data_IF_453062283406
#
_entry.id   IF_453062283406
#
_cell.length_a   1.000
_cell.length_b   1.000
_cell.length_c   1.000
_cell.angle_alpha   90.00
_cell.angle_beta   90.00
_cell.angle_gamma   90.00
#
_symmetry.space_group_name_H-M   'P 1'
#
loop_
_entity.id
_entity.type
_entity.pdbx_description
1 polymer ?
#
# COMPACT_ATOMS: atom_id res chain seq x y z
N UNK A 1 14.86 -26.72 -5.01
CA UNK A 1 13.96 -25.79 -4.52
C UNK A 1 12.61 -26.21 -4.11
N UNK A 2 12.32 -27.47 -3.59
CA UNK A 2 10.90 -27.96 -3.78
C UNK A 2 10.64 -27.71 -1.79
N UNK A 3 11.44 -27.49 -1.09
CA UNK A 3 11.27 -27.07 0.43
C UNK A 3 10.31 -26.23 0.99
N UNK A 4 9.95 -24.83 0.59
CA UNK A 4 9.43 -24.26 1.01
C UNK A 4 7.92 -23.78 0.49
N UNK A 5 7.38 -24.75 -0.23
CA UNK A 5 6.19 -24.75 -0.26
C UNK A 5 4.88 -24.86 0.95
N UNK A 6 5.24 -25.08 1.91
CA UNK A 6 4.32 -24.43 3.06
C UNK A 6 4.74 -23.38 4.05
N UNK A 7 5.65 -22.73 3.39
CA UNK A 7 5.99 -21.33 4.28
C UNK A 7 4.84 -20.34 3.93
N UNK A 8 4.06 -20.32 5.77
CA UNK A 8 2.63 -18.87 5.54
C UNK A 8 3.92 -17.70 5.98
N UNK A 9 4.40 -17.65 6.60
CA UNK A 9 5.19 -16.74 7.15
C UNK A 9 6.89 -16.68 6.76
N UNK A 10 6.85 -14.88 6.26
CA UNK A 10 8.46 -14.84 5.55
C UNK A 10 8.79 -13.71 6.46
N UNK A 11 9.73 -13.39 7.48
CA UNK A 11 10.58 -12.00 8.02
C UNK A 11 11.96 -12.41 7.12
N UNK A 12 12.62 -11.34 6.44
CA UNK A 12 13.50 -11.08 5.94
C UNK A 12 14.05 -10.09 6.42
N UNK A 13 15.29 -9.80 6.32
CA UNK A 13 16.48 -9.04 6.82
C UNK A 13 17.47 -8.76 5.57
N UNK A 14 17.39 -8.06 4.71
CA UNK A 14 18.13 -8.49 3.24
C UNK A 14 18.80 -7.10 2.62
N UNK A 15 19.82 -6.72 2.89
CA UNK A 15 20.19 -5.82 2.20
C UNK A 15 20.41 -5.45 0.35
N UNK A 16 20.05 -6.29 -0.38
CA UNK A 16 19.80 -6.99 -1.60
C UNK A 16 18.57 -7.56 -2.00
N UNK A 17 17.41 -6.56 -2.34
CA UNK A 17 16.22 -6.80 -2.31
C UNK A 17 15.56 -8.24 -3.43
N UNK A 18 16.47 -7.23 -4.73
CA UNK A 18 16.38 -7.97 -6.15
C UNK A 18 15.84 -9.28 -6.42
N UNK A 19 16.83 -10.25 -5.42
CA UNK A 19 17.01 -12.11 -6.00
C UNK A 19 16.18 -12.30 -4.87
N UNK A 20 15.61 -11.70 -4.02
CA UNK A 20 14.72 -12.34 -3.15
C UNK A 20 13.27 -12.68 -3.49
N UNK A 21 12.88 -11.44 -4.52
CA UNK A 21 12.09 -11.06 -4.78
C UNK A 21 11.18 -11.68 -6.04
N UNK A 22 12.48 -12.07 -6.90
CA UNK A 22 12.02 -12.91 -7.89
C UNK A 22 11.74 -14.61 -7.42
N UNK A 23 11.98 -14.90 -6.37
CA UNK A 23 11.34 -16.58 -6.07
C UNK A 23 10.35 -16.76 -5.30
N UNK A 24 9.95 -15.39 -4.98
CA UNK A 24 9.27 -15.34 -3.70
C UNK A 24 7.51 -15.64 -4.02
N UNK A 25 6.96 -15.46 -5.29
CA UNK A 25 6.23 -16.10 -6.12
C UNK A 25 5.68 -17.84 -6.30
N UNK A 26 6.71 -18.10 -6.09
CA UNK A 26 7.20 -19.78 -5.92
C UNK A 26 6.57 -19.89 -4.60
N UNK A 27 6.58 -19.13 -3.80
CA UNK A 27 6.13 -19.53 -2.12
C UNK A 27 4.47 -19.49 -2.08
N UNK A 28 3.47 -19.79 -2.59
CA UNK A 28 2.17 -19.51 -3.08
C UNK A 28 1.38 -20.27 -1.72
N UNK A 29 1.85 -20.59 -0.93
CA UNK A 29 1.08 -20.29 0.42
C UNK A 29 1.46 -19.22 1.51
N UNK A 30 2.44 -18.47 0.78
CA UNK A 30 2.34 -17.14 2.19
C UNK A 30 1.57 -16.68 2.35
N UNK A 31 1.39 -15.90 3.49
CA UNK A 31 0.15 -15.21 4.26
C UNK A 31 0.92 -13.60 4.75
N UNK A 32 2.16 -14.11 5.40
CA UNK A 32 2.60 -12.70 5.73
C UNK A 32 3.76 -12.50 5.27
N UNK A 33 4.42 -11.23 4.42
CA UNK A 33 5.92 -11.06 4.55
C UNK A 33 6.11 -9.80 5.35
N UNK A 34 7.06 -9.39 6.20
CA UNK A 34 7.95 -8.85 6.62
C UNK A 34 9.38 -8.21 6.45
N UNK A 35 9.67 -7.14 6.26
CA UNK A 35 11.03 -6.71 5.81
C UNK A 35 11.38 -5.76 6.19
N UNK A 36 12.61 -5.75 6.64
CA UNK A 36 13.51 -4.78 7.49
C UNK A 36 14.08 -3.82 6.67
N UNK A 37 14.98 -3.90 5.52
CA UNK A 37 15.67 -3.57 4.86
C UNK A 37 15.49 -3.04 3.48
N UNK A 38 15.41 -2.38 2.52
CA UNK A 38 16.42 -2.76 1.35
C UNK A 38 17.06 -1.51 1.11
N UNK A 39 18.29 -1.45 0.95
CA UNK A 39 18.90 -0.58 -0.29
C UNK A 39 19.17 -0.95 -1.11
N UNK A 40 18.89 -0.27 -2.62
CA UNK A 40 18.15 -0.87 -3.82
C UNK A 40 16.88 -0.50 -4.81
N UNK A 41 17.14 -1.01 -5.71
CA UNK A 41 15.77 -0.62 -6.00
C UNK A 41 14.45 -1.60 -5.38
N UNK A 42 13.40 -0.55 -5.42
CA UNK A 42 12.39 -1.26 -4.47
C UNK A 42 10.98 -1.29 -5.08
N UNK A 43 11.17 -2.40 -6.19
CA UNK A 43 9.78 -2.76 -6.63
C UNK A 43 9.56 -4.26 -6.32
N UNK A 44 8.33 -4.62 -5.71
CA UNK A 44 7.56 -5.27 -5.80
C UNK A 44 7.51 -6.45 -7.12
N UNK A 45 8.33 -7.64 -6.89
CA UNK A 45 7.98 -8.18 -8.42
C UNK A 45 6.21 -8.42 -8.89
N UNK A 46 5.87 -8.10 -10.25
CA UNK A 46 4.25 -8.19 -10.54
C UNK A 46 3.34 -9.52 -9.86
N UNK A 47 4.18 -10.69 -9.80
CA UNK A 47 3.50 -11.86 -8.91
C UNK A 47 3.00 -11.56 -8.15
N UNK A 48 3.18 -10.32 -7.24
CA UNK A 48 2.50 -10.29 -5.91
C UNK A 48 0.92 -10.52 -6.46
N UNK A 49 0.59 -10.20 -7.41
CA UNK A 49 -0.66 -10.00 -7.99
C UNK A 49 -1.69 -11.24 -7.62
N UNK A 50 -0.26 -12.67 -8.02
CA UNK A 50 -0.83 -13.32 -8.19
C UNK A 50 -1.16 -14.41 -6.87
N UNK A 51 -0.70 -14.05 -5.54
CA UNK A 51 -0.23 -14.42 -4.07
C UNK A 51 -1.62 -14.45 -3.76
N UNK A 52 -2.89 -15.04 -3.90
CA UNK A 52 -4.07 -15.30 -3.40
C UNK A 52 -4.74 -15.28 -1.60
N UNK A 53 -3.20 -16.49 -1.05
CA UNK A 53 -3.20 -16.46 0.21
C UNK A 53 -2.40 -15.29 1.23
N UNK A 54 -1.99 -14.38 0.57
CA UNK A 54 -0.70 -13.23 1.09
C UNK A 54 -2.32 -12.25 1.90
N UNK A 55 -1.64 -12.10 3.37
CA UNK A 55 -2.70 -11.46 4.10
C UNK A 55 -1.91 -10.02 4.29
N UNK A 56 -0.92 -10.06 4.53
CA UNK A 56 -0.19 -9.12 5.38
C UNK A 56 1.27 -8.56 4.74
N UNK A 57 1.14 -7.70 3.86
CA UNK A 57 2.50 -7.35 3.61
C UNK A 57 3.43 -5.60 4.44
N UNK A 58 4.32 -6.17 5.20
CA UNK A 58 4.49 -5.06 6.17
C UNK A 58 6.16 -4.36 5.98
N UNK A 59 6.42 -3.71 5.23
CA UNK A 59 7.53 -2.97 4.66
C UNK A 59 8.44 -1.97 5.70
N UNK A 60 9.37 -1.89 6.25
CA UNK A 60 10.13 -0.91 6.87
C UNK A 60 11.14 0.41 6.04
N UNK A 61 10.72 -0.11 4.86
CA UNK A 61 11.47 0.56 3.58
C UNK A 61 10.32 1.08 2.62
N UNK A 62 10.72 2.09 1.77
CA UNK A 62 10.01 2.36 0.88
C UNK A 62 10.30 1.53 -0.64
N UNK A 63 9.19 1.19 -1.04
CA UNK A 63 8.50 -0.03 -1.83
C UNK A 63 7.65 0.60 -2.57
N UNK A 64 8.29 0.39 -3.99
CA UNK A 64 7.20 0.59 -5.27
C UNK A 64 6.09 -1.05 -5.48
N UNK A 65 4.85 -1.01 -5.55
CA UNK A 65 3.87 -1.89 -5.75
C UNK A 65 4.20 -1.65 -7.27
N UNK A 66 3.90 -2.74 -8.24
CA UNK A 66 3.32 -2.71 -9.52
C UNK A 66 2.20 -2.81 -9.57
N UNK A 67 2.15 -1.81 -10.93
CA UNK A 67 0.48 -1.87 -11.71
C UNK A 67 0.41 -3.25 -11.38
N UNK A 68 -0.95 -3.72 -11.32
CA UNK A 68 -1.67 -5.17 -11.76
C UNK A 68 -1.29 -5.23 -13.07
N UNK A 69 -1.32 -7.02 -13.43
CA UNK A 69 -1.14 -7.15 -14.64
C UNK A 69 -2.07 -6.88 -15.80
N UNK A 70 -2.11 -5.95 -16.74
CA UNK A 70 -3.29 -5.82 -17.55
C UNK A 70 -4.00 -6.81 -18.33
N UNK A 71 -5.44 -7.40 -17.99
CA UNK A 71 -6.02 -8.23 -18.51
C UNK A 71 -6.26 -8.12 -19.56
N UNK A 72 -5.35 -9.09 -20.60
CA UNK A 72 -5.49 -8.98 -21.75
C UNK A 72 -6.62 -9.59 -22.60
N UNK A 73 -7.87 -9.63 -22.00
CA UNK A 73 -8.92 -10.31 -22.82
C UNK A 73 -10.11 -9.22 -22.06
N UNK A 74 -10.35 -8.41 -22.83
CA UNK A 74 -11.96 -7.46 -23.00
C UNK A 74 -12.69 -9.27 -23.26
N UNK A 75 -13.47 -8.99 -22.25
CA UNK A 75 -14.87 -10.06 -22.65
C UNK A 75 -14.63 -11.86 -22.10
N UNK A 76 -13.71 -11.80 -21.55
CA UNK A 76 -14.08 -13.34 -20.39
C UNK A 76 -14.22 -12.94 -19.18
N UNK A 77 -14.84 -13.22 -19.09
CA UNK A 77 -15.26 -12.61 -17.59
C UNK A 77 -14.53 -12.94 -16.23
N UNK A 78 -13.36 -13.54 -16.36
CA UNK A 78 -12.65 -14.35 -15.40
C UNK A 78 -11.19 -14.21 -15.86
N UNK A 79 -10.32 -13.06 -15.75
CA UNK A 79 -9.17 -12.91 -15.10
C UNK A 79 -8.03 -12.12 -14.32
N UNK A 80 -9.24 -11.30 -13.71
CA UNK A 80 -8.67 -10.58 -12.43
C UNK A 80 -8.42 -11.57 -11.53
N UNK A 81 -7.22 -11.46 -10.85
CA UNK A 81 -7.20 -12.04 -9.73
C UNK A 81 -7.40 -11.37 -8.48
N UNK A 82 -8.07 -11.66 -7.26
CA UNK A 82 -8.06 -10.87 -6.48
C UNK A 82 -7.36 -11.35 -5.64
N UNK A 83 -6.98 -10.31 -4.96
CA UNK A 83 -6.27 -10.86 -3.45
C UNK A 83 -6.66 -10.52 -2.26
N UNK A 84 -8.11 -11.32 -2.22
CA UNK A 84 -9.40 -11.08 -1.15
C UNK A 84 -9.01 -11.21 0.50
N UNK A 85 -7.48 -12.36 0.84
CA UNK A 85 -7.21 -12.35 1.92
C UNK A 85 -6.37 -10.88 2.19
N UNK A 86 -5.92 -10.15 1.63
CA UNK A 86 -4.82 -9.05 1.97
C UNK A 86 -5.85 -7.82 2.20
N UNK A 87 -4.76 -7.69 3.61
CA UNK A 87 -5.27 -7.17 5.34
C UNK A 87 -5.11 -5.79 5.27
N UNK A 88 -3.40 -5.77 4.67
CA UNK A 88 -2.45 -5.09 5.38
C UNK A 88 -1.23 -5.02 4.32
N UNK A 89 -1.41 -3.64 3.67
CA UNK A 89 -0.55 -3.15 2.95
C UNK A 89 0.68 -1.96 3.37
N UNK A 90 1.80 -2.00 3.48
CA UNK A 90 2.47 -1.20 4.61
C UNK A 90 3.72 0.02 3.71
N UNK A 91 3.61 0.80 3.87
CA UNK A 91 5.31 1.77 3.47
C UNK A 91 5.34 1.46 1.81
N UNK A 92 3.97 1.34 1.03
CA UNK A 92 3.96 1.14 -0.19
C UNK A 92 4.80 3.15 -0.86
N UNK A 93 5.33 2.87 -1.55
CA UNK A 93 6.01 4.09 -2.20
C UNK A 93 4.84 4.47 -3.28
N UNK A 94 4.43 5.81 -3.04
CA UNK A 94 4.00 6.52 -4.24
C UNK A 94 2.71 5.61 -5.11
N UNK A 95 1.98 4.85 -4.21
CA UNK A 95 0.77 4.18 -4.15
C UNK A 95 -0.02 4.62 -5.01
N UNK A 96 -0.01 4.41 -6.51
CA UNK A 96 -1.56 4.37 -7.13
C UNK A 96 -2.78 3.57 -7.24
N UNK A 97 -3.51 4.07 -6.31
CA UNK A 97 -5.17 3.44 -6.57
C UNK A 97 -5.60 3.47 -7.23
N UNK A 98 -5.75 3.05 -8.22
CA UNK A 98 -6.35 3.22 -9.76
C UNK A 98 -7.44 1.93 -9.37
N UNK A 99 -8.57 1.92 -10.87
CA UNK A 99 -9.66 1.21 -10.37
C UNK A 99 -9.34 0.18 -10.28
N UNK A 100 -8.44 -0.81 -11.32
CA UNK A 100 -7.96 -2.08 -11.02
C UNK A 100 -7.65 -2.56 -9.50
N UNK A 101 -6.72 -1.41 -9.15
CA UNK A 101 -5.69 -2.21 -7.58
C UNK A 101 -7.19 -2.39 -6.87
N UNK A 102 -8.13 -1.57 -6.98
CA UNK A 102 -9.53 -1.40 -5.78
C UNK A 102 -10.04 -2.54 -6.17
N UNK A 103 -10.35 -3.42 -7.53
CA UNK A 103 -10.78 -4.69 -7.80
C UNK A 103 -9.98 -5.79 -6.72
N UNK A 104 -8.62 -5.18 -6.74
CA UNK A 104 -7.73 -6.47 -6.82
C UNK A 104 -7.41 -6.90 -5.03
N UNK A 105 -8.09 -5.56 -4.20
CA UNK A 105 -7.50 -5.91 -3.14
C UNK A 105 -9.09 -5.01 -2.14
N UNK A 106 -10.18 -5.85 -1.89
CA UNK A 106 -11.62 -5.17 -1.63
C UNK A 106 -10.99 -5.35 -0.24
N UNK A 107 -10.63 -6.15 0.41
CA UNK A 107 -10.54 -6.22 2.05
C UNK A 107 -9.57 -5.88 2.75
N UNK A 108 -8.63 -4.81 2.16
CA UNK A 108 -7.92 -4.17 3.16
C UNK A 108 -8.34 -3.26 3.91
N UNK A 109 -7.83 -3.22 5.37
CA UNK A 109 -8.00 -2.66 6.50
C UNK A 109 -6.72 -2.31 7.08
N UNK A 110 -5.63 -2.14 6.32
CA UNK A 110 -4.88 -1.63 6.40
C UNK A 110 -3.36 -0.76 5.89
N UNK A 111 -3.48 0.21 5.76
CA UNK A 111 -2.46 0.92 4.25
C UNK A 111 -1.88 1.98 4.88
N UNK A 112 -0.28 1.76 4.26
CA UNK A 112 0.50 3.02 4.90
C UNK A 112 1.10 3.32 3.61
N UNK A 113 1.35 4.50 3.38
CA UNK A 113 1.93 4.82 2.01
C UNK A 113 2.81 6.45 2.32
N UNK A 114 3.68 6.27 1.63
CA UNK A 114 5.01 7.12 1.96
C UNK A 114 4.77 7.66 0.21
N UNK A 115 4.30 8.87 0.22
CA UNK A 115 4.32 10.24 -1.08
C UNK A 115 5.04 11.13 -0.87
N UNK A 116 6.07 11.40 -1.90
CA UNK A 116 6.90 12.56 -2.08
C UNK A 116 6.44 12.79 -3.69
N UNK A 117 6.39 14.15 -2.86
CA UNK A 117 5.83 15.71 -4.20
C UNK A 117 6.71 14.88 -5.22
N UNK A 118 8.10 15.60 -5.44
CA UNK A 118 9.11 15.95 -5.86
C UNK A 118 8.67 14.92 -7.31
N UNK A 119 8.31 13.51 -7.17
CA UNK A 119 8.96 11.97 -7.84
C UNK A 119 7.99 12.49 -8.90
N UNK A 120 6.20 12.66 -8.34
CA UNK A 120 5.08 12.43 -9.51
C UNK A 120 4.54 13.20 -10.00
N UNK A 121 4.21 13.76 -10.98
CA UNK A 121 3.59 14.85 -11.30
C UNK A 121 1.87 15.02 -11.68
N UNK A 122 1.47 13.15 -11.37
CA UNK A 122 0.40 13.09 -11.98
C UNK A 122 -0.64 12.61 -10.51
N UNK A 123 -0.80 12.51 -9.48
CA UNK A 123 -1.10 12.11 -8.14
C UNK A 123 -3.20 12.39 -8.31
N UNK A 124 -3.46 13.71 -8.60
CA UNK A 124 -4.96 13.75 -8.71
C UNK A 124 -5.91 12.72 -9.00
N UNK A 125 -5.65 11.78 -9.56
CA UNK A 125 -6.75 11.03 -9.85
C UNK A 125 -6.55 9.67 -8.92
N UNK A 126 -5.04 8.86 -8.50
CA UNK A 126 -5.17 8.36 -7.65
C UNK A 126 -5.55 8.56 -6.42
N UNK A 127 -5.46 9.65 -5.65
CA UNK A 127 -5.82 9.33 -4.27
C UNK A 127 -6.96 9.56 -3.88
N UNK A 128 -7.95 10.47 -4.83
CA UNK A 128 -9.45 10.20 -4.72
C UNK A 128 -10.10 9.18 -4.60
N UNK A 129 -9.55 7.95 -5.02
CA UNK A 129 -9.53 6.50 -5.11
C UNK A 129 -9.84 5.76 -3.39
N UNK A 130 -8.93 6.53 -2.68
CA UNK A 130 -8.69 6.17 -0.90
C UNK A 130 -10.18 6.12 -0.32
N UNK A 131 -11.30 6.92 -0.79
CA UNK A 131 -12.15 7.15 -0.14
C UNK A 131 -13.29 5.63 -0.76
N UNK A 132 -13.24 4.87 -1.54
CA UNK A 132 -13.87 3.66 -2.00
C UNK A 132 -12.98 2.51 -1.23
N UNK A 133 -12.27 2.19 -0.16
CA UNK A 133 -11.85 1.38 0.36
C UNK A 133 -12.39 1.21 2.33
N UNK A 134 -13.73 0.71 1.48
CA UNK A 134 -14.65 0.32 2.53
C UNK A 134 -14.86 0.00 3.71
N UNK A 135 -13.65 -0.87 3.99
CA UNK A 135 -13.23 -1.26 4.69
C UNK A 135 -11.57 -1.24 5.33
N UNK A 136 -11.15 -0.30 5.04
CA UNK A 136 -9.89 0.89 5.71
C UNK A 136 -9.85 1.20 7.08
N UNK A 137 -9.63 0.22 7.85
CA UNK A 137 -9.77 0.94 9.35
C UNK A 137 -8.31 1.88 9.91
N UNK A 138 -7.03 1.71 9.32
CA UNK A 138 -5.85 2.56 9.76
C UNK A 138 -5.08 2.75 8.18
N UNK A 139 -4.57 4.05 8.46
CA UNK A 139 -4.50 4.94 7.23
C UNK A 139 -3.13 5.80 7.81
N UNK A 140 -2.11 5.17 7.24
CA UNK A 140 -1.16 5.77 7.86
C UNK A 140 -0.38 6.90 6.72
N UNK A 141 0.22 8.05 6.50
CA UNK A 141 0.64 9.04 5.27
C UNK A 141 1.80 9.48 5.83
N UNK A 142 2.73 8.88 5.01
CA UNK A 142 4.15 9.77 5.19
C UNK A 142 4.49 10.62 3.86
N UNK A 143 4.55 11.72 4.55
CA UNK A 143 4.61 13.27 3.90
C UNK A 143 5.35 13.51 3.25
N UNK A 144 6.58 13.65 2.29
CA UNK A 144 7.79 14.67 1.48
C UNK A 144 7.35 15.57 0.72
N UNK A 145 8.22 16.56 1.13
CA UNK A 145 7.80 17.85 -0.16
C UNK A 145 6.52 18.13 0.00
N UNK A 146 5.61 18.03 0.13
CA UNK A 146 3.74 18.44 0.08
C UNK A 146 3.50 19.62 -0.02
N UNK A 147 2.52 19.87 -1.06
CA UNK A 147 1.90 20.71 -1.35
C UNK A 147 1.11 21.20 -0.09
N UNK A 148 0.66 22.48 0.11
CA UNK A 148 -0.11 23.04 1.38
C UNK A 148 -1.71 22.51 1.39
N UNK A 149 -2.38 22.01 0.53
CA UNK A 149 -2.98 21.43 0.37
C UNK A 149 -3.48 19.69 0.23
N UNK A 150 -2.72 19.19 0.15
CA UNK A 150 -2.96 17.74 -0.19
C UNK A 150 -3.77 17.18 0.55
N UNK A 151 -3.70 17.46 2.05
CA UNK A 151 -5.10 16.36 2.61
C UNK A 151 -6.68 16.96 2.21
N UNK A 152 -6.49 18.50 1.37
CA UNK A 152 -7.89 18.79 1.88
C UNK A 152 -8.62 18.05 0.05
N UNK A 153 -8.00 17.64 -0.82
CA UNK A 153 -8.50 17.03 -1.87
C UNK A 153 -8.66 15.41 -1.54
N UNK A 154 -7.81 14.89 -0.14
CA UNK A 154 -8.62 13.55 0.01
C UNK A 154 -9.91 13.14 0.36
N UNK A 155 -10.75 12.12 0.08
CA UNK A 155 -12.28 11.71 0.32
C UNK A 155 -11.48 10.58 1.27
N UNK A 156 -11.67 10.81 2.59
CA UNK A 156 -10.97 9.55 3.46
C UNK A 156 -12.06 8.54 3.38
N UNK A 157 -11.84 7.44 3.49
CA UNK A 157 -12.86 6.30 3.61
C UNK A 157 -13.97 6.43 5.03
N UNK A 158 -14.68 5.99 5.03
CA UNK A 158 -16.08 6.07 6.04
C UNK A 158 -15.90 4.93 7.11
N UNK A 159 -14.91 3.84 6.83
CA UNK A 159 -14.55 3.04 7.84
C UNK A 159 -13.21 3.17 8.60
N UNK A 160 -12.69 4.74 8.13
CA UNK A 160 -10.96 4.67 8.94
C UNK A 160 -11.54 4.89 10.27
N UNK A 161 -10.32 4.43 11.11
CA UNK A 161 -11.02 4.86 13.03
C UNK A 161 -9.22 4.98 13.20
N UNK A 162 -8.20 5.02 12.24
CA UNK A 162 -6.67 5.87 12.39
C UNK A 162 -6.32 6.14 11.45
N UNK A 163 -5.76 7.46 11.62
CA UNK A 163 -5.53 8.33 11.04
C UNK A 163 -3.96 8.64 11.63
N UNK A 164 -2.74 8.14 10.81
CA UNK A 164 -1.37 8.51 11.20
C UNK A 164 -0.61 9.69 9.90
N UNK A 165 -0.19 10.79 10.45
CA UNK A 165 0.52 11.63 9.48
C UNK A 165 1.41 11.61 9.97
N UNK A 166 2.52 11.51 9.24
CA UNK A 166 4.06 12.03 9.04
C UNK A 166 4.62 12.27 8.30
N UNK A 167 5.38 13.85 8.59
CA UNK A 167 5.92 14.70 7.38
C UNK A 167 6.07 16.00 7.70
N UNK A 168 7.22 16.24 7.08
CA UNK A 168 7.96 17.63 7.15
C UNK A 168 7.14 18.70 6.57
N UNK A 169 6.60 19.54 7.17
CA UNK A 169 5.58 20.47 7.74
C UNK A 169 4.49 20.71 7.21
N UNK A 170 3.49 19.99 8.04
CA UNK A 170 2.16 20.58 8.25
C UNK A 170 2.19 21.92 8.74
N UNK A 171 1.06 22.83 7.71
CA UNK A 171 0.51 24.03 8.50
C UNK A 171 -1.06 23.55 8.93
N UNK A 172 -1.49 22.65 9.56
CA UNK A 172 -2.32 22.19 10.24
C UNK A 172 -3.30 22.92 10.64
N UNK A 173 -3.31 24.06 10.69
CA UNK A 173 -4.18 25.29 11.60
C UNK A 173 -5.28 25.39 10.43
N UNK A 174 -5.50 25.39 9.07
CA UNK A 174 -6.54 25.64 8.01
C UNK A 174 -7.40 24.66 7.81
N UNK A 175 -7.28 23.48 7.41
CA UNK A 175 -7.57 22.90 6.31
C UNK A 175 -8.21 21.53 6.33
N UNK A 176 -7.91 20.76 7.48
CA UNK A 176 -8.85 19.88 8.06
C UNK A 176 -10.02 19.77 8.62
N UNK A 177 -11.36 19.84 8.14
CA UNK A 177 -12.96 19.86 8.48
C UNK A 177 -12.86 17.98 8.95
N UNK A 178 -11.66 17.22 9.61
CA UNK A 178 -12.03 16.07 10.03
C UNK A 178 -13.02 15.98 11.57
N UNK A 179 -13.87 15.09 11.53
CA UNK A 179 -14.58 15.22 12.60
C UNK A 179 -13.57 14.50 13.77
N UNK A 180 -13.93 15.36 14.73
CA UNK A 180 -12.31 15.16 15.99
C UNK A 180 -13.14 14.25 16.70
N UNK A 181 -14.08 13.55 16.77
CA UNK A 181 -14.34 12.63 18.02
C UNK A 181 -13.98 11.04 17.77
N UNK A 182 -13.30 10.62 16.63
CA UNK A 182 -13.34 9.42 16.26
C UNK A 182 -11.86 8.62 15.61
N UNK A 183 -10.92 10.04 15.40
CA UNK A 183 -9.63 9.59 14.90
C UNK A 183 -8.55 9.96 15.93
N UNK A 184 -7.68 8.85 15.82
CA UNK A 184 -6.77 8.87 17.04
C UNK A 184 -5.26 10.01 15.98
N UNK A 185 -5.74 11.31 15.87
CA UNK A 185 -4.35 11.25 14.91
C UNK A 185 -3.16 11.92 15.21
N UNK A 186 -1.98 11.07 15.04
CA UNK A 186 -0.67 11.22 15.98
C UNK A 186 0.42 11.94 14.53
N UNK A 187 0.44 12.72 14.81
CA UNK A 187 1.37 14.09 14.24
C UNK A 187 2.89 13.56 14.00
N UNK A 188 3.69 12.95 13.37
CA UNK A 188 5.58 12.72 13.55
C UNK A 188 6.01 14.08 12.94
N UNK A 189 6.69 14.52 14.40
CA UNK A 189 7.23 16.09 13.73
C UNK A 189 8.89 15.45 13.85
N UNK A 190 9.16 15.76 13.03
CA UNK A 190 11.01 15.27 12.60
C UNK A 190 11.87 16.58 12.55
#
# INVERSE_FOLDING_TARGET
MEKLVNLRYLYCYYEYPEQFFESMYKLRNLQTIVSLVSRGSNELPPEIWKMTKLRHVKLQCDVYLPDPPISEIKGVENSVVVLGNLQTLSRIYNFRLTEEVLERIPNLRKLGIHYDYIVVASWDISINNLGRLTKLESLTLWLTHTFPRFLVSITFPTSLKKLTLDGTKFYFNDYLKLHPDELKILVGTR
#
